data_IF_917238336300
#
_entry.id   IF_917238336300
#
_cell.length_a   1.000
_cell.length_b   1.000
_cell.length_c   1.000
_cell.angle_alpha   90.00
_cell.angle_beta   90.00
_cell.angle_gamma   90.00
#
_symmetry.space_group_name_H-M   'P 1'
#
loop_
_entity.id
_entity.type
_entity.pdbx_description
1 polymer ?
#
# COMPACT_ATOMS: atom_id res chain seq x y z
N UNK A 1 1.71 15.46 -1.78
CA UNK A 1 0.48 14.95 -1.54
C UNK A 1 0.90 13.75 -0.41
N UNK A 2 0.28 13.52 0.71
CA UNK A 2 0.67 12.23 1.24
C UNK A 2 -0.42 11.00 1.05
N UNK A 3 -0.18 10.23 0.00
CA UNK A 3 -1.00 9.29 -0.40
C UNK A 3 -1.24 8.14 0.28
N UNK A 4 -1.99 7.28 0.71
CA UNK A 4 -1.90 5.77 1.46
C UNK A 4 -2.19 4.81 0.13
N UNK A 5 -1.92 3.32 0.12
CA UNK A 5 -2.74 2.98 -1.30
C UNK A 5 -2.53 1.68 -0.36
N UNK A 6 -3.63 0.87 -0.70
CA UNK A 6 -3.59 -0.67 0.07
C UNK A 6 -4.80 -1.72 -0.79
N UNK A 7 -4.73 -3.06 -0.82
CA UNK A 7 -5.98 -3.94 -1.16
C UNK A 7 -6.12 -4.32 0.21
N UNK A 8 -7.59 -4.94 0.44
CA UNK A 8 -8.02 -5.49 1.56
C UNK A 8 -9.07 -6.49 1.60
N UNK A 9 -8.95 -7.53 1.99
CA UNK A 9 -10.23 -8.13 1.90
C UNK A 9 -11.45 -7.87 2.60
N UNK A 10 -13.17 -8.49 2.22
CA UNK A 10 -13.89 -7.73 3.47
C UNK A 10 -13.84 -8.25 4.91
N UNK A 11 -12.93 -9.04 5.55
CA UNK A 11 -12.56 -8.93 6.78
C UNK A 11 -11.33 -8.05 7.40
N UNK A 12 -11.10 -7.46 6.06
CA UNK A 12 -9.83 -6.19 6.69
C UNK A 12 -8.28 -6.97 6.23
N UNK A 13 -8.32 -8.39 6.05
CA UNK A 13 -6.82 -8.66 5.32
C UNK A 13 -5.83 -7.92 4.46
N UNK A 14 -4.53 -7.71 4.95
CA UNK A 14 -4.22 -7.33 3.71
C UNK A 14 -2.71 -7.88 3.66
N UNK A 15 -2.52 -9.33 4.10
CA UNK A 15 -1.48 -9.89 4.04
C UNK A 15 -1.37 -11.12 4.66
N UNK A 16 -0.63 -12.34 4.84
CA UNK A 16 -0.59 -13.39 5.38
C UNK A 16 1.35 -14.08 4.80
N UNK A 17 2.10 -14.39 6.33
CA UNK A 17 2.97 -14.56 5.84
C UNK A 17 4.43 -13.58 4.95
N UNK A 18 4.09 -12.75 4.58
CA UNK A 18 4.36 -11.47 4.14
C UNK A 18 4.12 -11.56 3.15
N UNK A 19 2.83 -12.18 2.31
CA UNK A 19 2.58 -11.93 1.00
C UNK A 19 1.43 -11.69 0.55
N UNK A 20 0.28 -11.62 -0.10
CA UNK A 20 -0.72 -11.42 -0.84
C UNK A 20 -1.62 -12.46 -0.47
N UNK A 21 -2.53 -13.08 0.18
CA UNK A 21 -3.36 -14.46 -0.10
C UNK A 21 -4.32 -14.43 -1.50
N UNK A 22 -4.22 -13.70 -2.19
CA UNK A 22 -4.73 -13.62 -3.39
C UNK A 22 -4.12 -12.74 -4.45
N UNK A 23 -4.50 -13.13 -5.56
CA UNK A 23 -3.34 -12.61 -6.89
C UNK A 23 -4.85 -11.74 -7.88
N UNK A 24 -4.51 -10.53 -7.98
CA UNK A 24 -5.52 -9.51 -8.33
C UNK A 24 -5.12 -8.45 -9.05
N UNK A 25 -4.95 -8.71 -10.43
CA UNK A 25 -3.47 -7.86 -11.32
C UNK A 25 -4.70 -6.70 -11.83
N UNK A 26 -5.70 -6.19 -11.52
CA UNK A 26 -6.19 -5.11 -11.95
C UNK A 26 -6.30 -4.16 -10.96
N UNK A 27 -6.01 -4.90 -9.41
CA UNK A 27 -5.17 -4.13 -8.55
C UNK A 27 -3.43 -3.57 -8.87
N UNK A 28 -3.09 -4.50 -9.27
CA UNK A 28 -1.44 -4.48 -9.37
C UNK A 28 -1.63 -3.26 -10.71
N UNK A 29 -1.97 -2.82 -11.53
CA UNK A 29 -2.34 -2.29 -12.41
C UNK A 29 -3.03 -0.93 -12.01
N UNK A 30 -3.64 -0.77 -11.25
CA UNK A 30 -4.22 0.42 -10.50
C UNK A 30 -3.08 1.00 -9.63
N UNK A 31 -2.90 0.38 -8.75
CA UNK A 31 -1.53 0.27 -7.67
C UNK A 31 -0.30 1.06 -8.80
N UNK A 32 0.07 0.43 -9.86
CA UNK A 32 1.24 1.10 -10.80
C UNK A 32 0.60 2.48 -11.30
N UNK A 33 -0.08 2.54 -11.59
CA UNK A 33 -1.00 3.79 -12.45
C UNK A 33 -0.83 4.96 -11.35
N UNK A 34 -1.54 4.78 -10.15
CA UNK A 34 -1.42 5.76 -9.29
C UNK A 34 -0.10 6.25 -8.72
N UNK A 35 0.92 5.14 -8.12
CA UNK A 35 2.32 5.34 -7.98
C UNK A 35 3.23 5.66 -8.87
N UNK A 36 2.78 5.60 -10.20
CA UNK A 36 3.79 6.13 -11.28
C UNK A 36 4.51 6.84 -11.31
N UNK A 37 6.15 7.73 -11.29
CA UNK A 37 6.88 8.73 -11.08
C UNK A 37 6.59 9.25 -9.63
N UNK A 38 5.75 8.96 -8.80
CA UNK A 38 6.09 9.08 -7.31
C UNK A 38 7.03 8.52 -6.63
N UNK A 39 7.12 8.64 -5.44
CA UNK A 39 7.82 8.13 -4.04
C UNK A 39 7.12 7.49 -3.70
N UNK A 40 7.45 5.96 -3.65
CA UNK A 40 6.80 4.55 -2.59
C UNK A 40 7.36 5.23 -1.51
N UNK A 41 6.57 5.05 -0.61
CA UNK A 41 7.13 4.45 0.93
C UNK A 41 6.42 3.54 1.86
N UNK A 42 7.41 2.43 2.23
CA UNK A 42 7.17 1.39 2.76
C UNK A 42 8.12 0.71 4.08
N UNK A 43 7.38 0.04 4.89
CA UNK A 43 8.30 -0.52 5.87
C UNK A 43 9.00 -2.01 4.94
N UNK A 44 10.21 -2.40 6.48
CA UNK A 44 11.18 -3.31 6.16
C UNK A 44 10.64 -4.46 6.06
N UNK A 45 9.53 -4.98 6.53
CA UNK A 45 8.55 -6.45 5.83
C UNK A 45 7.85 -6.65 4.45
N UNK A 46 7.22 -5.01 4.01
CA UNK A 46 7.31 -5.06 2.91
C UNK A 46 8.46 -4.98 1.94
N UNK A 47 9.05 -4.09 1.98
CA UNK A 47 10.36 -4.35 0.94
C UNK A 47 10.86 -5.24 1.00
N UNK A 48 11.20 -6.55 2.03
CA UNK A 48 11.43 -7.85 2.03
C UNK A 48 10.39 -8.70 0.99
N UNK A 49 9.32 -8.25 1.34
CA UNK A 49 8.46 -9.30 0.42
C UNK A 49 8.41 -9.00 -0.47
N UNK A 50 9.03 -7.33 -1.57
CA UNK A 50 8.37 -7.45 -2.84
C UNK A 50 9.47 -8.91 -3.83
N UNK A 51 9.13 -9.46 -4.65
CA UNK A 51 9.79 -10.00 -5.44
C UNK A 51 11.04 -9.21 -6.73
N UNK A 52 12.10 -10.38 -6.08
CA UNK A 52 13.61 -9.44 -6.14
C UNK A 52 13.40 -8.98 -7.70
N UNK A 53 12.93 -9.78 -8.88
CA UNK A 53 13.20 -8.89 -9.94
C UNK A 53 12.47 -7.58 -10.13
N UNK A 54 11.67 -7.07 -9.38
CA UNK A 54 10.56 -5.93 -9.00
C UNK A 54 10.89 -4.93 -8.32
N UNK A 55 12.09 -5.15 -7.28
CA UNK A 55 12.70 -4.49 -5.78
C UNK A 55 14.12 -3.91 -6.11
N UNK A 56 14.20 -2.59 -6.77
CA UNK A 56 13.30 -1.67 -6.27
C UNK A 56 12.11 -1.69 -7.77
N UNK A 57 10.86 -0.56 -6.83
CA UNK A 57 9.88 -0.84 -8.13
C UNK A 57 10.08 0.38 -9.16
N UNK A 58 10.21 -0.72 -10.40
CA UNK A 58 11.07 0.88 -11.17
C UNK A 58 10.06 1.68 -11.69
N UNK A 59 10.73 2.87 -11.92
CA UNK A 59 10.07 4.19 -12.14
C UNK A 59 9.42 4.79 -11.12
N UNK A 60 9.80 4.80 -9.87
CA UNK A 60 9.66 5.62 -8.36
C UNK A 60 10.74 5.92 -7.62
N UNK A 61 10.90 6.54 -7.02
CA UNK A 61 11.87 6.32 -5.78
C UNK A 61 11.54 5.95 -4.42
N UNK A 62 12.10 4.94 -3.96
CA UNK A 62 11.56 3.53 -3.29
C UNK A 62 12.37 4.16 -1.67
N UNK A 63 11.37 4.33 -0.99
CA UNK A 63 12.25 5.29 0.59
C UNK A 63 11.76 3.57 1.28
N UNK A 64 12.54 3.32 2.82
CA UNK A 64 11.80 2.45 3.14
C UNK A 64 12.41 2.56 4.88
N UNK A 65 11.59 2.78 5.68
CA UNK A 65 11.38 2.87 6.89
C UNK A 65 12.10 1.27 7.68
N UNK A 66 13.35 1.46 8.03
CA UNK A 66 14.00 0.85 9.14
C UNK A 66 14.89 1.57 9.56
N UNK A 67 15.33 0.85 11.14
CA UNK A 67 16.12 1.27 12.05
C UNK A 67 18.03 0.71 11.28
N UNK A 68 17.99 -0.52 10.82
CA UNK A 68 19.42 -0.81 10.14
C UNK A 68 18.56 -0.45 8.50
N UNK A 69 20.27 0.13 7.74
CA UNK A 69 20.25 -0.08 6.45
C UNK A 69 19.44 -1.26 6.01
N UNK A 70 19.13 -0.67 4.41
CA UNK A 70 18.65 -1.43 3.53
C UNK A 70 19.45 -1.92 2.31
N UNK A 71 19.46 -2.80 1.55
CA UNK A 71 20.48 -2.87 0.46
C UNK A 71 18.97 -2.27 -0.59
N UNK A 72 20.40 -1.05 -1.91
CA UNK A 72 19.98 -0.57 -2.96
C UNK A 72 18.37 -0.18 -2.51
N UNK A 73 18.51 0.93 -1.16
CA UNK A 73 17.30 1.52 -1.19
C UNK A 73 17.75 2.35 -0.14
N UNK A 74 17.34 4.04 0.19
CA UNK A 74 16.75 4.74 0.70
C UNK A 74 16.11 4.25 2.03
N UNK A 75 16.86 4.48 3.13
CA UNK A 75 16.56 3.89 4.79
C UNK A 75 16.49 4.85 5.76
N UNK A 76 15.18 5.10 5.91
CA UNK A 76 15.23 6.46 6.91
C UNK A 76 14.59 5.47 8.46
N UNK A 77 14.68 6.13 9.74
CA UNK A 77 14.69 5.64 10.83
C UNK A 77 12.47 5.93 11.38
N UNK A 78 12.71 6.60 10.55
CA UNK A 78 11.20 7.21 11.22
C UNK A 78 10.78 7.75 10.19
N UNK A 79 9.22 7.72 10.20
CA UNK A 79 8.25 8.37 9.37
C UNK A 79 8.30 9.53 8.98
N UNK A 80 8.64 10.73 9.84
CA UNK A 80 8.67 12.16 9.47
C UNK A 80 9.72 12.65 8.72
N UNK A 81 11.17 12.08 8.75
CA UNK A 81 12.24 12.02 8.37
C UNK A 81 11.93 11.44 6.79
N UNK A 82 11.84 10.48 6.52
CA UNK A 82 10.96 10.14 5.22
C UNK A 82 10.23 11.03 4.51
N UNK A 83 8.97 11.42 5.14
CA UNK A 83 8.35 12.09 4.65
C UNK A 83 9.31 13.65 4.39
N UNK A 84 9.44 14.07 5.33
CA UNK A 84 10.67 15.47 4.42
C UNK A 84 11.54 15.07 3.34
N UNK A 85 11.95 14.04 3.17
CA UNK A 85 13.02 13.90 2.41
C UNK A 85 12.49 13.45 1.16
N UNK A 86 11.13 12.88 1.16
CA UNK A 86 10.60 13.19 -0.18
C UNK A 86 9.91 14.11 -0.92
N UNK A 87 10.37 14.53 -2.21
CA UNK A 87 10.12 15.69 -3.29
C UNK A 87 8.70 15.60 -3.94
N UNK A 88 7.51 16.32 -4.03
CA UNK A 88 6.03 16.40 -4.72
C UNK A 88 5.65 14.61 -4.09
N UNK A 89 4.75 14.13 -4.96
CA UNK A 89 3.77 13.40 -3.98
C UNK A 89 4.55 11.66 -3.65
N UNK A 90 3.69 11.40 -2.82
CA UNK A 90 4.40 10.22 -1.49
C UNK A 90 3.14 9.07 -1.24
N UNK A 91 3.27 7.96 -2.08
CA UNK A 91 2.16 6.95 -1.60
C UNK A 91 3.04 6.28 -0.74
N UNK A 92 2.49 5.79 0.49
CA UNK A 92 2.43 4.71 1.38
C UNK A 92 1.87 4.02 1.27
N UNK A 93 3.00 2.50 0.80
CA UNK A 93 2.09 1.59 0.21
C UNK A 93 2.65 0.40 1.38
N UNK A 94 2.72 0.43 2.87
CA UNK A 94 2.35 -0.51 3.87
C UNK A 94 3.61 -0.67 4.28
N UNK A 95 3.81 -1.74 5.49
CA UNK A 95 2.47 -2.90 5.54
C UNK A 95 1.70 -1.74 6.93
N UNK A 96 0.63 -2.83 7.41
CA UNK A 96 0.19 -1.91 8.52
C UNK A 96 0.71 -1.15 9.62
N UNK A 97 1.43 -1.22 9.94
CA UNK A 97 2.44 -0.20 11.16
C UNK A 97 2.73 1.15 10.77
N UNK A 98 3.66 0.76 8.92
CA UNK A 98 3.33 2.01 8.77
C UNK A 98 2.28 2.43 7.96
N UNK A 99 1.02 2.05 7.28
CA UNK A 99 -0.14 2.68 7.52
C UNK A 99 -1.10 3.47 8.63
N UNK A 100 -0.68 2.52 9.64
CA UNK A 100 -1.24 3.54 11.12
C UNK A 100 -0.35 4.21 11.75
N UNK A 101 0.98 4.72 11.13
CA UNK A 101 1.42 5.48 11.76
C UNK A 101 1.31 7.01 10.52
N UNK A 102 1.03 6.81 9.25
CA UNK A 102 0.91 7.41 8.32
C UNK A 102 -0.83 8.12 8.33
N UNK A 103 -1.49 7.55 8.82
CA UNK A 103 -3.08 7.60 8.25
C UNK A 103 -3.36 9.30 8.95
N UNK A 104 -2.45 9.20 10.18
CA UNK A 104 -3.21 11.62 10.70
C UNK A 104 -2.91 12.34 9.69
N UNK A 105 -1.69 11.98 8.43
CA UNK A 105 -0.94 12.90 8.05
C UNK A 105 -1.64 12.44 6.08
N UNK A 106 -2.49 11.77 6.14
CA UNK A 106 -2.88 11.28 4.51
C UNK A 106 -3.59 12.19 4.22
N UNK A 107 -2.80 12.76 3.42
CA UNK A 107 -4.35 13.58 1.88
C UNK A 107 -5.91 13.18 1.38
N UNK A 108 -5.16 11.48 0.92
CA UNK A 108 -5.85 10.75 -0.12
C UNK A 108 -5.57 9.48 0.69
N UNK A 109 -6.52 8.65 0.27
CA UNK A 109 -6.32 6.91 0.75
C UNK A 109 -7.28 6.49 -0.60
N UNK A 110 -6.07 5.64 -1.02
CA UNK A 110 -7.08 4.77 -2.22
C UNK A 110 -7.01 3.11 -1.88
N UNK A 111 -7.94 2.87 -1.39
CA UNK A 111 -7.95 1.23 -1.11
C UNK A 111 -9.09 0.17 -2.27
N UNK A 112 -8.35 -0.90 -2.64
CA UNK A 112 -8.96 -1.88 -3.19
C UNK A 112 -9.68 -2.81 -2.36
N UNK A 113 -11.19 -2.76 -2.15
CA UNK A 113 -11.78 -3.56 -1.03
C UNK A 113 -12.21 -4.71 -1.97
N UNK A 114 -11.82 -6.24 -1.53
CA UNK A 114 -12.10 -7.70 -2.51
C UNK A 114 -13.05 -8.01 -1.24
N UNK A 115 -14.27 -8.56 -1.73
CA UNK A 115 -15.26 -9.08 -1.34
C UNK A 115 -15.29 -10.82 -0.87
N UNK A 116 -14.32 -11.24 -1.75
CA UNK A 116 -14.31 -12.39 -0.51
C UNK A 116 -12.84 -11.91 1.03
N UNK A 117 -13.57 -13.30 1.35
CA UNK A 117 -13.07 -13.52 2.80
C UNK A 117 -11.48 -14.42 2.69
N UNK A 118 -10.35 -13.67 3.42
CA UNK A 118 -9.00 -14.38 2.99
C UNK A 118 -8.65 -14.70 4.49
N UNK A 119 -8.00 -15.43 5.22
CA UNK A 119 -7.28 -15.63 6.35
C UNK A 119 -6.08 -14.72 6.34
N UNK A 120 -5.24 -14.46 7.25
CA UNK A 120 -4.37 -13.59 7.54
C UNK A 120 -4.03 -13.49 9.05
N UNK A 121 -2.54 -12.38 8.86
CA UNK A 121 -1.93 -12.14 10.11
C UNK A 121 -1.39 -10.55 10.25
N UNK A 122 -2.31 -10.39 8.91
CA UNK A 122 -1.63 -8.23 8.86
C UNK A 122 -3.30 -7.78 8.55
N UNK A 123 -3.26 -6.92 9.34
CA UNK A 123 -4.67 -6.08 8.50
C UNK A 123 -4.36 -4.87 8.49
N UNK A 124 -5.66 -4.11 7.81
CA UNK A 124 -5.39 -2.55 7.47
C UNK A 124 -5.70 -2.02 8.72
N UNK A 125 -5.50 -0.80 8.78
CA UNK A 125 -5.71 0.32 9.33
C UNK A 125 -7.47 0.48 9.15
N UNK A 126 -7.55 1.04 10.37
CA UNK A 126 -9.16 1.67 10.38
C UNK A 126 -9.42 2.94 10.26
N UNK A 127 -9.62 3.42 8.99
CA UNK A 127 -9.95 4.91 8.62
C UNK A 127 -10.97 6.13 9.40
N UNK A 128 -11.78 5.17 10.44
CA UNK A 128 -12.45 5.83 11.08
C UNK A 128 -13.89 6.41 11.07
N UNK A 129 -13.72 6.59 9.60
CA UNK A 129 -14.95 7.32 8.61
C UNK A 129 -15.09 6.59 7.19
N UNK A 130 -16.57 6.95 6.75
CA UNK A 130 -16.96 6.35 5.46
C UNK A 130 -16.31 6.92 4.06
N UNK A 131 -15.70 6.40 2.49
CA UNK A 131 -15.47 6.73 2.10
C UNK A 131 -16.19 7.80 1.57
N UNK A 132 -15.40 8.89 0.79
CA UNK A 132 -15.70 10.10 0.05
C UNK A 132 -16.18 9.48 -1.15
N UNK A 133 -15.77 8.37 -2.20
CA UNK A 133 -16.08 7.90 -3.23
C UNK A 133 -16.31 6.01 -2.97
N UNK A 134 -17.23 5.37 -3.74
CA UNK A 134 -17.75 3.96 -3.93
C UNK A 134 -17.76 3.46 -5.13
N UNK A 135 -17.10 3.06 -5.60
CA UNK A 135 -16.89 2.22 -6.71
C UNK A 135 -17.59 1.32 -7.49
N UNK A 136 -18.41 0.72 -8.46
CA UNK A 136 -18.85 0.06 -8.97
C UNK A 136 -18.19 -1.33 -8.24
N UNK A 137 -18.68 -2.50 -8.09
CA UNK A 137 -18.65 -4.18 -8.09
C UNK A 137 -17.62 -4.54 -9.21
N UNK A 138 -16.73 -5.18 -9.65
CA UNK A 138 -16.40 -5.71 -10.85
C UNK A 138 -16.07 -6.94 -10.31
N UNK A 139 -15.48 -7.84 -11.36
CA UNK A 139 -14.88 -8.74 -11.38
C UNK A 139 -13.70 -9.35 -12.14
N UNK A 140 -12.47 -9.51 -11.41
CA UNK A 140 -11.18 -9.61 -11.97
C UNK A 140 -11.55 -11.16 -12.87
N UNK A 141 -10.04 -10.87 -13.93
CA UNK A 141 -9.78 -11.90 -14.69
C UNK A 141 -9.37 -13.45 -13.87
N UNK A 142 -9.68 -13.15 -12.25
CA UNK A 142 -9.25 -14.53 -11.59
C UNK A 142 -10.28 -14.94 -10.75
N UNK A 143 -11.43 -14.13 -11.26
CA UNK A 143 -12.90 -14.54 -10.44
C UNK A 143 -13.50 -13.90 -9.16
N UNK A 144 -12.18 -12.99 -8.44
CA UNK A 144 -12.38 -12.14 -7.76
C UNK A 144 -13.26 -11.23 -7.54
N UNK A 145 -14.36 -10.91 -6.45
CA UNK A 145 -14.63 -9.30 -6.84
C UNK A 145 -14.25 -8.41 -6.29
N UNK A 146 -13.74 -7.61 -6.61
CA UNK A 146 -13.04 -6.05 -5.92
C UNK A 146 -14.30 -4.92 -6.46
N UNK A 147 -13.78 -3.82 -5.86
CA UNK A 147 -14.67 -2.25 -6.11
C UNK A 147 -13.29 -1.20 -5.55
N UNK A 148 -13.07 -0.03 -6.11
CA UNK A 148 -11.99 1.30 -5.32
C UNK A 148 -12.65 2.00 -4.34
N UNK A 149 -12.11 2.32 -3.50
CA UNK A 149 -12.73 3.16 -2.67
C UNK A 149 -11.85 4.08 -2.54
N UNK A 150 -12.35 5.27 -2.05
CA UNK A 150 -11.05 6.71 -1.91
C UNK A 150 -11.92 7.83 -0.72
N UNK A 151 -11.20 8.19 -0.10
CA UNK A 151 -10.51 9.23 1.19
C UNK A 151 -10.46 10.15 0.54
N UNK A 152 -10.60 11.43 0.62
CA UNK A 152 -9.92 12.83 0.33
C UNK A 152 -9.96 13.15 -1.24
#
# INVERSE_FOLDING_TARGET
MIGLVWAQSANGVIGRDGTLPWHLPEDMKHFRSLTAGATVLMGRRTWESLPPQFRPLPGRRNLVLSRAPQEGVETFPDLPQALAAASGDVWVMGGAAVYRAALPFADRIVVTEIRELFEGDTHAPDVGRPPDSVGAWQESSTGLHYRFLAWG
#
